data_IF_591910407085
#
_entry.id   IF_591910407085
#
_cell.length_a   1.000
_cell.length_b   1.000
_cell.length_c   1.000
_cell.angle_alpha   90.00
_cell.angle_beta   90.00
_cell.angle_gamma   90.00
#
_symmetry.space_group_name_H-M   'P 1'
#
loop_
_entity.id
_entity.type
_entity.pdbx_description
1 polymer ?
#
# COMPACT_ATOMS: atom_id res chain seq x y z
N UNK A 1 3.11 -5.33 -24.32
CA UNK A 1 1.56 -4.68 -23.35
C UNK A 1 1.64 -5.20 -22.42
N UNK A 2 2.20 -4.47 -21.37
CA UNK A 2 3.14 -4.23 -19.81
C UNK A 2 1.12 -4.44 -19.28
N UNK A 3 0.82 -5.51 -18.76
CA UNK A 3 0.13 -5.97 -17.79
C UNK A 3 0.08 -5.17 -16.72
N UNK A 4 -0.93 -4.18 -16.27
CA UNK A 4 -0.58 -3.42 -15.42
C UNK A 4 -0.95 -4.94 -13.72
N UNK A 5 0.21 -4.60 -12.76
CA UNK A 5 -0.14 -5.72 -11.91
C UNK A 5 -1.35 -4.77 -11.08
N UNK A 6 -2.39 -5.41 -11.91
CA UNK A 6 -3.44 -5.26 -11.16
C UNK A 6 -4.30 -6.42 -10.36
N UNK A 7 -4.44 -6.49 -8.98
CA UNK A 7 -4.84 -7.41 -7.91
C UNK A 7 -4.29 -8.59 -7.37
N UNK A 8 -4.27 -8.66 -6.52
CA UNK A 8 -3.55 -9.86 -5.86
C UNK A 8 -5.08 -10.82 -6.69
N UNK A 9 -4.35 -11.71 -7.47
CA UNK A 9 -5.77 -12.75 -8.44
C UNK A 9 -5.69 -13.65 -7.45
N UNK A 10 -5.37 -13.75 -6.07
CA UNK A 10 -6.07 -15.10 -5.76
C UNK A 10 -7.28 -14.76 -4.40
N UNK A 11 -8.09 -13.75 -4.68
CA UNK A 11 -8.64 -13.41 -3.74
C UNK A 11 -9.92 -12.10 -4.80
N UNK A 12 -10.41 -12.98 -5.83
CA UNK A 12 -11.41 -12.63 -6.82
C UNK A 12 -12.91 -12.45 -5.73
N UNK A 13 -13.24 -13.26 -4.93
CA UNK A 13 -14.07 -13.45 -4.16
C UNK A 13 -14.40 -12.59 -3.17
N UNK A 14 -13.52 -12.25 -2.45
CA UNK A 14 -13.28 -11.29 -1.53
C UNK A 14 -13.32 -9.71 -1.85
N UNK A 15 -12.61 -9.52 -3.00
CA UNK A 15 -12.54 -8.19 -3.72
C UNK A 15 -14.53 -8.22 -4.28
N UNK A 16 -15.16 -9.02 -4.90
CA UNK A 16 -16.55 -8.68 -5.19
C UNK A 16 -17.20 -8.54 -4.08
N UNK A 17 -16.99 -8.86 -2.99
CA UNK A 17 -17.86 -8.75 -1.72
C UNK A 17 -17.59 -7.10 -1.13
N UNK A 18 -15.86 -6.63 -1.04
CA UNK A 18 -15.36 -5.50 -0.62
C UNK A 18 -16.72 -4.50 -1.19
N UNK A 19 -16.27 -4.75 -3.48
CA UNK A 19 -16.54 -3.91 -4.00
C UNK A 19 -18.08 -3.71 -4.30
N UNK A 20 -18.89 -4.56 -3.98
CA UNK A 20 -20.32 -4.91 -3.78
C UNK A 20 -21.21 -3.86 -2.49
N UNK A 21 -20.38 -3.86 -1.40
CA UNK A 21 -20.40 -3.11 -0.25
C UNK A 21 -20.04 -1.67 -0.59
N UNK A 22 -19.29 -1.35 -1.29
CA UNK A 22 -18.48 0.06 -1.64
C UNK A 22 -19.51 0.61 -2.39
N UNK A 23 -20.17 -0.47 -3.42
CA UNK A 23 -21.51 0.44 -4.58
C UNK A 23 -22.44 0.43 -3.50
N UNK A 24 -22.70 -0.24 -2.62
CA UNK A 24 -24.30 -0.06 -1.93
C UNK A 24 -24.15 1.05 -1.13
N UNK A 25 -22.98 1.28 -0.27
CA UNK A 25 -23.01 2.45 0.56
C UNK A 25 -22.32 3.59 0.07
N UNK A 26 -21.37 3.57 -0.82
CA UNK A 26 -20.97 4.57 -1.35
C UNK A 26 -21.21 5.46 -2.62
N UNK A 27 -21.92 4.81 -3.45
CA UNK A 27 -22.41 4.77 -5.06
C UNK A 27 -21.25 4.77 -6.08
N UNK A 28 -20.15 4.31 -6.16
CA UNK A 28 -19.32 3.86 -6.82
C UNK A 28 -19.45 4.33 -8.18
N UNK A 29 -19.18 4.70 -8.99
CA UNK A 29 -19.10 4.18 -10.52
C UNK A 29 -18.81 3.64 -11.00
N UNK A 30 -19.69 3.02 -12.32
CA UNK A 30 -20.12 1.41 -12.83
C UNK A 30 -18.78 0.80 -13.53
N UNK A 31 -18.40 2.34 -13.93
CA UNK A 31 -16.49 1.69 -14.37
C UNK A 31 -15.74 1.73 -13.41
N UNK A 32 -16.22 2.13 -12.64
CA UNK A 32 -14.77 1.62 -11.02
C UNK A 32 -14.72 0.15 -10.93
N UNK A 33 -16.48 -0.04 -10.34
CA UNK A 33 -16.95 -1.20 -9.89
C UNK A 33 -16.13 -2.41 -10.73
N UNK A 34 -16.42 -2.28 -12.21
CA UNK A 34 -16.57 -2.96 -13.47
C UNK A 34 -14.51 -3.33 -13.29
N UNK A 35 -13.91 -2.25 -13.59
CA UNK A 35 -12.47 -2.53 -13.05
C UNK A 35 -12.16 -3.15 -12.36
N UNK A 36 -12.28 -3.15 -11.19
CA UNK A 36 -12.28 -3.66 -9.96
C UNK A 36 -12.86 -5.55 -9.86
N UNK A 37 -13.58 -5.50 -10.47
CA UNK A 37 -14.02 -7.19 -10.70
C UNK A 37 -13.64 -7.49 -11.87
N UNK A 38 -12.56 -7.19 -12.42
CA UNK A 38 -11.70 -7.65 -13.48
C UNK A 38 -12.69 -7.49 -15.04
N UNK A 39 -13.75 -6.82 -15.59
CA UNK A 39 -14.64 -7.12 -16.29
C UNK A 39 -14.12 -6.19 -17.49
N UNK A 40 -13.12 -5.49 -16.76
CA UNK A 40 -12.46 -3.99 -18.05
C UNK A 40 -11.48 -5.02 -18.58
N UNK A 41 -11.37 -5.29 -19.98
CA UNK A 41 -10.24 -5.72 -20.95
C UNK A 41 -9.45 -4.59 -21.79
N UNK A 42 -9.95 -3.62 -21.38
CA UNK A 42 -9.65 -1.81 -22.34
C UNK A 42 -8.77 -1.03 -21.45
N UNK A 43 -8.11 -1.61 -20.16
CA UNK A 43 -6.95 -0.88 -19.72
C UNK A 43 -5.92 -0.89 -19.96
N UNK A 44 -5.41 0.84 -20.53
CA UNK A 44 -4.25 1.37 -20.95
C UNK A 44 -3.55 1.79 -19.98
N UNK A 45 -2.42 1.32 -19.78
CA UNK A 45 -1.10 1.97 -18.18
C UNK A 45 -0.38 3.16 -18.88
N UNK A 46 -1.16 4.39 -18.66
CA UNK A 46 -0.48 5.40 -19.06
C UNK A 46 0.67 6.48 -17.97
N UNK A 47 2.04 6.13 -18.51
CA UNK A 47 3.16 6.19 -17.41
C UNK A 47 3.07 8.10 -17.00
N UNK A 48 2.61 8.66 -16.31
CA UNK A 48 3.25 10.00 -15.58
C UNK A 48 4.23 9.90 -14.86
N UNK A 49 5.29 10.99 -15.42
CA UNK A 49 6.94 10.94 -14.25
C UNK A 49 6.20 12.28 -13.96
N UNK A 50 6.22 12.02 -12.34
CA UNK A 50 6.51 13.65 -11.22
C UNK A 50 7.40 13.07 -10.95
N UNK A 51 8.04 13.71 -10.16
CA UNK A 51 10.13 14.87 -9.67
C UNK A 51 10.77 13.06 -10.04
N UNK A 52 10.66 12.51 -8.99
CA UNK A 52 11.54 10.72 -9.21
C UNK A 52 10.59 9.37 -9.41
N UNK A 53 9.06 10.04 -9.37
CA UNK A 53 8.12 9.01 -9.38
C UNK A 53 7.51 8.19 -10.61
N UNK A 54 8.04 7.17 -11.40
CA UNK A 54 6.69 7.12 -12.22
C UNK A 54 5.35 6.92 -12.22
N UNK A 55 4.54 7.16 -11.98
CA UNK A 55 2.93 6.79 -11.48
C UNK A 55 2.35 6.25 -13.11
N UNK A 56 1.88 4.99 -12.72
CA UNK A 56 1.00 4.58 -13.98
C UNK A 56 -0.35 5.17 -13.54
N UNK A 57 -1.11 5.66 -14.67
CA UNK A 57 -2.11 5.20 -14.35
C UNK A 57 -3.42 5.07 -15.20
N UNK A 58 -4.37 4.14 -14.74
CA UNK A 58 -5.00 3.42 -15.59
C UNK A 58 -5.99 4.54 -16.44
N UNK A 59 -5.92 4.22 -17.86
CA UNK A 59 -6.88 4.79 -19.02
C UNK A 59 -8.19 3.75 -19.47
N UNK A 60 -9.74 3.70 -19.57
CA UNK A 60 -10.55 3.03 -20.03
C UNK A 60 -10.73 3.74 -21.34
N UNK A 61 -10.26 2.57 -22.36
CA UNK A 61 -9.88 3.31 -23.42
C UNK A 61 -11.04 3.28 -24.17
N UNK A 62 -12.13 2.55 -24.07
CA UNK A 62 -13.36 2.30 -24.78
C UNK A 62 -14.55 3.93 -24.29
N UNK A 63 -14.16 4.22 -22.99
CA UNK A 63 -14.81 5.67 -22.70
C UNK A 63 -14.07 7.01 -22.88
N UNK A 64 -12.81 7.04 -22.48
CA UNK A 64 -11.59 7.91 -22.50
C UNK A 64 -11.70 8.40 -21.37
N UNK A 65 -11.52 7.52 -20.64
CA UNK A 65 -11.48 8.44 -19.02
C UNK A 65 -10.04 7.87 -18.64
N UNK A 66 -9.41 8.36 -17.43
CA UNK A 66 -8.77 7.85 -16.45
C UNK A 66 -9.32 7.73 -15.41
N UNK A 67 -8.50 6.77 -14.39
CA UNK A 67 -8.97 6.06 -13.38
C UNK A 67 -8.49 7.08 -12.68
N UNK A 68 -8.79 7.68 -11.70
CA UNK A 68 -8.31 9.14 -10.51
C UNK A 68 -8.51 8.55 -9.23
N UNK A 69 -8.04 9.21 -8.33
CA UNK A 69 -8.33 9.05 -6.86
C UNK A 69 -8.19 10.11 -6.17
N UNK A 70 -8.96 10.38 -5.02
CA UNK A 70 -9.15 11.51 -4.46
C UNK A 70 -8.88 10.96 -2.64
N UNK A 71 -8.80 11.37 -1.65
CA UNK A 71 -8.84 10.48 -0.55
C UNK A 71 -10.30 11.13 0.46
N UNK A 72 -11.25 10.60 0.62
CA UNK A 72 -12.20 10.83 1.32
C UNK A 72 -12.42 11.19 2.95
N UNK A 73 -11.01 11.09 3.46
CA UNK A 73 -10.79 11.37 5.14
C UNK A 73 -11.45 12.60 5.19
N UNK A 74 -12.23 12.95 6.15
CA UNK A 74 -12.42 11.99 7.42
C UNK A 74 -13.92 10.79 7.31
N UNK A 75 -14.52 11.31 6.49
CA UNK A 75 -15.50 10.59 6.24
C UNK A 75 -15.48 8.68 5.57
N UNK A 76 -14.48 8.48 5.52
CA UNK A 76 -14.30 7.40 5.01
C UNK A 76 -12.75 6.51 6.11
N UNK A 77 -12.10 5.46 6.38
CA UNK A 77 -11.27 4.83 6.81
C UNK A 77 -11.23 3.81 6.28
N UNK A 78 -11.82 2.97 5.12
CA UNK A 78 -12.21 2.03 4.43
C UNK A 78 -10.31 0.94 4.97
N UNK A 79 -9.47 1.54 4.35
CA UNK A 79 -7.79 1.09 4.46
C UNK A 79 -7.48 0.94 5.95
N UNK A 80 -7.82 1.28 6.80
CA UNK A 80 -7.02 0.73 7.98
C UNK A 80 -8.42 -0.30 8.41
N UNK A 81 -9.20 -0.28 8.00
CA UNK A 81 -10.37 -1.69 8.31
C UNK A 81 -9.69 -3.03 7.48
N UNK A 82 -8.91 -2.98 6.33
CA UNK A 82 -8.67 -3.83 5.59
C UNK A 82 -7.05 -3.94 4.98
N UNK A 83 -6.14 -3.28 6.03
CA UNK A 83 -4.94 -3.18 5.97
C UNK A 83 -4.30 -4.51 6.12
N UNK A 84 -3.56 -4.78 4.88
CA UNK A 84 -2.55 -5.98 5.25
C UNK A 84 -1.34 -5.42 5.89
N UNK A 85 -0.05 -6.40 5.63
CA UNK A 85 0.70 -6.44 6.52
C UNK A 85 1.42 -4.81 6.38
N UNK A 86 2.05 -4.23 7.97
CA UNK A 86 2.37 -2.73 8.07
C UNK A 86 4.26 -3.08 8.48
N UNK A 87 4.79 -3.37 7.45
CA UNK A 87 6.08 -3.19 7.18
C UNK A 87 6.45 -2.04 8.26
N UNK A 88 7.73 -1.70 8.48
CA UNK A 88 8.31 -0.94 9.58
C UNK A 88 9.48 0.02 9.01
N UNK A 89 9.67 0.48 8.56
CA UNK A 89 11.28 1.27 8.09
C UNK A 89 11.84 1.38 9.49
N UNK A 90 13.19 1.85 9.52
CA UNK A 90 14.62 2.03 10.57
C UNK A 90 13.65 3.33 11.71
N UNK A 91 12.89 4.17 10.55
CA UNK A 91 12.86 5.56 11.53
C UNK A 91 10.90 5.35 12.30
N UNK A 92 10.11 4.57 11.45
CA UNK A 92 9.03 3.73 12.14
C UNK A 92 9.47 3.61 13.36
N UNK A 93 10.06 2.46 13.38
CA UNK A 93 10.68 1.77 14.35
C UNK A 93 10.66 2.89 15.66
N UNK A 94 11.79 3.92 15.70
CA UNK A 94 11.65 4.94 16.27
C UNK A 94 11.17 5.61 16.85
N UNK A 95 9.78 6.55 16.19
CA UNK A 95 9.03 7.34 16.24
C UNK A 95 8.01 6.64 16.83
N UNK A 96 7.30 5.33 16.37
CA UNK A 96 5.90 4.34 16.94
C UNK A 96 6.56 4.44 18.71
N UNK A 97 7.76 3.81 18.35
CA UNK A 97 8.05 2.98 19.81
C UNK A 97 7.79 4.55 21.08
N UNK A 98 8.40 5.40 20.75
CA UNK A 98 8.23 7.05 21.29
C UNK A 98 6.77 7.38 21.64
N UNK A 99 5.96 6.92 20.30
CA UNK A 99 4.23 7.23 20.77
C UNK A 99 3.67 6.79 21.20
N UNK A 100 4.56 5.36 21.38
CA UNK A 100 3.49 4.15 22.23
C UNK A 100 4.11 4.29 23.96
N UNK A 101 4.87 4.76 23.74
CA UNK A 101 5.71 5.34 25.30
C UNK A 101 6.61 4.17 25.69
N UNK A 102 7.25 3.35 24.86
CA UNK A 102 8.30 2.35 25.36
C UNK A 102 9.07 2.86 25.57
N UNK A 103 9.72 2.17 27.33
CA UNK A 103 11.18 2.72 27.48
C UNK A 103 12.18 1.79 26.58
N UNK A 104 11.60 1.17 26.77
CA UNK A 104 13.18 0.30 25.45
C UNK A 104 12.42 0.20 24.24
N UNK A 105 13.26 -0.11 22.95
CA UNK A 105 13.25 -0.86 21.83
C UNK A 105 12.85 -2.02 22.07
N UNK A 106 13.64 -2.80 22.41
CA UNK A 106 13.25 -4.23 22.74
C UNK A 106 11.92 -4.88 23.25
N UNK A 107 11.10 -4.41 24.13
CA UNK A 107 10.06 -4.33 24.64
C UNK A 107 8.87 -3.61 23.45
N UNK A 108 9.48 -2.88 22.86
CA UNK A 108 8.50 -2.52 22.04
C UNK A 108 8.44 -3.38 20.41
N UNK A 109 9.17 -4.30 19.86
CA UNK A 109 9.87 -5.03 19.23
C UNK A 109 9.25 -6.53 19.27
N UNK A 110 9.11 -6.75 20.88
CA UNK A 110 8.80 -7.91 21.42
C UNK A 110 6.82 -7.96 21.31
N UNK A 111 6.63 -6.53 21.79
CA UNK A 111 5.38 -6.54 22.31
C UNK A 111 4.73 -5.75 20.76
N UNK A 112 4.95 -5.31 20.28
CA UNK A 112 4.14 -4.65 18.93
C UNK A 112 4.69 -5.16 17.86
N UNK A 113 5.53 -5.84 17.75
CA UNK A 113 6.25 -6.33 16.15
C UNK A 113 6.15 -8.01 15.69
N UNK A 114 5.69 -7.94 14.56
CA UNK A 114 6.33 -9.49 14.09
C UNK A 114 7.24 -9.40 12.82
N UNK A 115 7.39 -10.80 12.76
CA UNK A 115 8.55 -10.65 11.30
C UNK A 115 7.86 -11.07 10.43
N UNK A 116 7.66 -10.05 9.27
CA UNK A 116 7.17 -10.64 8.13
C UNK A 116 7.79 -10.84 6.74
N UNK A 117 7.57 -12.09 6.33
CA UNK A 117 8.45 -12.58 4.89
C UNK A 117 7.20 -12.18 3.45
N UNK A 118 8.22 -12.05 2.60
CA UNK A 118 7.10 -12.12 1.50
C UNK A 118 8.58 -12.63 0.06
N UNK A 119 7.74 -13.05 -1.12
CA UNK A 119 9.07 -13.57 -2.42
C UNK A 119 8.49 -12.28 -3.27
N UNK A 120 9.74 -11.84 -3.95
CA UNK A 120 10.11 -11.34 -5.08
C UNK A 120 9.83 -12.50 -6.33
N UNK A 121 9.03 -12.22 -6.71
CA UNK A 121 8.76 -13.30 -8.24
C UNK A 121 9.49 -12.32 -9.48
N UNK A 122 10.57 -13.03 -10.53
CA UNK A 122 10.68 -12.49 -11.33
C UNK A 122 9.82 -12.72 -12.55
N UNK A 123 10.01 -11.94 -13.67
CA UNK A 123 9.35 -11.85 -14.73
C UNK A 123 8.91 -13.58 -15.39
N UNK A 124 10.23 -14.54 -15.09
CA UNK A 124 9.78 -16.00 -15.45
C UNK A 124 8.79 -16.66 -14.79
N UNK A 125 8.21 -16.42 -13.55
CA UNK A 125 7.64 -16.76 -12.35
C UNK A 125 8.91 -17.42 -11.24
N UNK A 126 9.89 -17.55 -11.23
CA UNK A 126 10.93 -18.28 -10.60
C UNK A 126 10.74 -17.04 -9.04
N UNK A 127 10.98 -17.18 -8.07
CA UNK A 127 11.23 -16.74 -6.38
C UNK A 127 12.51 -16.18 -7.10
N UNK A 128 13.51 -14.58 -6.83
CA UNK A 128 14.37 -14.28 -6.92
C UNK A 128 14.80 -14.22 -5.57
N UNK A 129 13.99 -13.62 -4.56
CA UNK A 129 14.50 -13.60 -3.43
C UNK A 129 13.55 -13.41 -2.52
N UNK A 130 13.52 -13.96 -1.16
CA UNK A 130 12.77 -13.44 0.05
C UNK A 130 13.25 -12.33 0.77
N UNK A 131 12.45 -11.57 0.87
CA UNK A 131 12.22 -10.28 1.63
C UNK A 131 11.84 -10.53 3.00
N UNK A 132 12.37 -10.11 4.36
CA UNK A 132 11.43 -9.86 5.44
C UNK A 132 11.91 -8.79 5.90
N UNK A 133 10.55 -8.15 7.15
CA UNK A 133 10.97 -6.82 7.52
C UNK A 133 10.41 -6.99 8.92
N UNK A 134 10.47 -5.99 9.49
CA UNK A 134 9.59 -6.24 10.86
C UNK A 134 8.28 -5.36 10.74
N UNK A 135 7.33 -6.12 10.59
CA UNK A 135 6.60 -4.88 10.84
C UNK A 135 5.15 -5.11 11.94
N UNK A 136 4.55 -3.96 12.37
CA UNK A 136 3.45 -3.77 13.31
C UNK A 136 2.50 -5.05 13.43
N UNK A 137 2.15 -5.10 14.25
CA UNK A 137 0.80 -6.07 14.86
C UNK A 137 -0.45 -5.34 14.18
N UNK A 138 -1.48 -6.24 13.99
CA UNK A 138 -2.60 -5.05 13.40
C UNK A 138 -3.69 -5.49 14.77
N UNK A 139 -3.40 -6.46 15.14
CA UNK A 139 -3.83 -7.73 16.20
C UNK A 139 -3.51 -7.84 17.50
N UNK A 140 -3.41 -8.06 18.89
CA UNK A 140 -2.62 -8.89 20.06
C UNK A 140 -2.26 -9.81 19.84
N UNK A 141 -3.49 -10.46 19.34
CA UNK A 141 -3.78 -12.41 19.19
C UNK A 141 -3.15 -12.63 17.73
N UNK A 142 -2.60 -12.99 17.40
CA UNK A 142 -1.76 -13.26 16.11
C UNK A 142 -2.82 -14.68 15.60
N UNK A 143 -2.77 -15.22 16.11
CA UNK A 143 -3.91 -16.56 15.65
C UNK A 143 -5.33 -15.82 15.12
N UNK A 144 -5.44 -14.73 14.84
CA UNK A 144 -6.68 -14.32 14.28
C UNK A 144 -6.15 -13.32 12.86
N UNK A 145 -5.29 -13.39 13.00
CA UNK A 145 -4.26 -12.55 11.35
C UNK A 145 -4.52 -13.22 10.95
N UNK A 146 -4.63 -14.67 10.23
CA UNK A 146 -4.33 -15.09 8.53
C UNK A 146 -4.04 -13.84 7.88
N UNK A 147 -2.72 -14.55 6.88
CA UNK A 147 -2.76 -13.59 5.36
C UNK A 147 -3.68 -13.79 4.77
N UNK A 148 -4.50 -12.74 4.85
CA UNK A 148 -5.48 -12.49 3.61
C UNK A 148 -6.99 -12.03 4.06
N UNK A 149 -7.06 -12.28 5.66
CA UNK A 149 -8.51 -12.17 6.42
C UNK A 149 -8.54 -10.32 6.78
N UNK A 150 -9.50 -9.58 6.60
CA UNK A 150 -9.85 -8.41 6.56
C UNK A 150 -10.03 -8.47 8.01
N UNK A 151 -9.09 -7.18 8.58
CA UNK A 151 -8.70 -6.91 9.75
C UNK A 151 -8.67 -5.63 9.93
N UNK A 152 -9.29 -5.47 10.88
CA UNK A 152 -9.29 -3.75 11.73
C UNK A 152 -8.49 -3.52 12.35
N UNK A 153 -7.21 -2.61 12.01
CA UNK A 153 -6.03 -1.79 12.90
C UNK A 153 -6.96 -1.40 14.36
N UNK A 154 -5.80 -2.30 14.75
CA UNK A 154 -6.16 -1.80 16.82
C UNK A 154 -5.96 -0.33 16.77
N UNK A 155 -4.98 0.19 16.16
CA UNK A 155 -4.64 1.67 16.23
C UNK A 155 -5.98 2.75 15.48
N UNK A 156 -6.99 1.98 15.38
CA UNK A 156 -8.31 2.97 15.13
C UNK A 156 -9.11 2.99 15.93
N UNK A 157 -9.40 4.40 16.36
CA UNK A 157 -10.33 4.11 17.75
C UNK A 157 -11.64 4.63 17.46
N UNK A 158 -12.60 4.55 18.35
CA UNK A 158 -14.28 4.41 17.93
C UNK A 158 -14.41 5.32 17.34
N UNK A 159 -14.24 6.63 16.41
CA UNK A 159 -14.04 7.75 16.00
C UNK A 159 -13.75 7.73 14.59
N UNK A 160 -12.93 6.12 14.46
CA UNK A 160 -12.55 6.06 13.00
C UNK A 160 -11.12 7.19 12.72
N UNK A 161 -10.39 7.73 13.97
CA UNK A 161 -9.44 7.95 14.29
C UNK A 161 -8.09 7.26 14.24
N UNK A 162 -6.69 7.56 13.80
CA UNK A 162 -5.59 6.50 13.97
C UNK A 162 -5.17 7.22 15.54
N UNK A 163 -4.73 6.50 16.24
CA UNK A 163 -3.41 6.96 17.77
C UNK A 163 -2.51 6.58 17.15
N UNK A 164 -2.05 6.42 16.19
CA UNK A 164 -0.53 6.89 15.85
C UNK A 164 -0.33 7.78 15.23
N UNK A 165 -1.43 8.50 14.57
CA UNK A 165 -0.77 10.05 13.64
C UNK A 165 -0.59 10.67 14.63
N UNK A 166 0.21 11.66 14.50
CA UNK A 166 0.63 11.50 12.81
C UNK A 166 2.08 10.72 12.30
N UNK A 167 2.29 10.17 13.91
CA UNK A 167 3.62 9.11 13.61
C UNK A 167 3.07 7.49 13.18
N UNK A 168 2.08 7.44 12.03
CA UNK A 168 2.19 6.73 11.65
C UNK A 168 2.76 5.69 10.94
N UNK A 169 2.77 4.74 10.39
CA UNK A 169 3.99 4.06 9.92
C UNK A 169 4.06 4.53 8.29
N UNK A 170 5.02 4.43 7.84
CA UNK A 170 5.28 4.97 6.67
C UNK A 170 4.39 4.23 5.29
N UNK A 171 4.24 2.97 5.30
CA UNK A 171 3.29 2.39 4.26
C UNK A 171 1.88 2.99 4.26
N UNK A 172 1.77 2.89 5.84
CA UNK A 172 -0.15 3.46 5.71
C UNK A 172 0.10 5.18 4.88
N UNK A 173 0.75 5.84 4.83
CA UNK A 173 0.99 6.98 3.98
C UNK A 173 1.11 6.81 2.60
N UNK A 174 1.18 5.51 1.94
CA UNK A 174 1.19 5.44 0.49
C UNK A 174 0.45 4.78 -0.17
N UNK A 175 -1.10 4.67 0.90
CA UNK A 175 -2.10 4.02 0.20
C UNK A 175 -3.37 4.98 -0.88
N UNK A 176 -3.52 4.78 -1.88
CA UNK A 176 -3.72 3.39 -2.40
C UNK A 176 -2.43 3.05 -3.26
N UNK A 177 -1.43 3.51 -3.31
CA UNK A 177 -0.19 3.40 -4.53
C UNK A 177 0.85 1.81 -3.50
N UNK A 178 0.52 1.15 -4.47
CA UNK A 178 1.65 0.19 -3.87
C UNK A 178 3.05 0.98 -5.34
N UNK A 179 4.44 0.57 -4.36
CA UNK A 179 5.38 1.29 -5.45
C UNK A 179 6.30 0.09 -5.37
N UNK A 180 7.27 0.29 -6.33
CA UNK A 180 8.66 -0.65 -6.16
C UNK A 180 9.66 -0.22 -7.41
N UNK A 181 10.95 -0.63 -7.28
CA UNK A 181 12.11 -0.11 -8.04
C UNK A 181 12.55 -0.92 -9.13
N UNK A 182 12.56 -0.26 -9.98
CA UNK A 182 13.16 -1.19 -11.20
C UNK A 182 14.73 -0.07 -11.56
N UNK A 183 15.29 -0.83 -12.35
CA UNK A 183 17.35 -0.79 -12.87
C UNK A 183 16.75 0.04 -14.02
N UNK A 184 16.56 0.93 -14.33
CA UNK A 184 16.85 1.86 -16.26
C UNK A 184 18.41 1.10 -17.11
N UNK A 185 17.96 0.89 -17.97
CA UNK A 185 18.86 0.65 -18.85
C UNK A 185 20.07 1.30 -18.89
N UNK A 186 19.91 2.47 -18.17
CA UNK A 186 21.55 3.18 -17.35
C UNK A 186 21.59 2.96 -15.96
N UNK A 187 21.18 1.98 -15.31
CA UNK A 187 21.94 1.08 -14.10
C UNK A 187 21.34 2.11 -13.18
N UNK A 188 20.38 3.22 -13.30
CA UNK A 188 19.83 3.83 -11.97
C UNK A 188 18.62 3.43 -11.97
N UNK A 189 18.22 3.18 -10.68
CA UNK A 189 17.33 2.72 -9.93
C UNK A 189 15.98 4.09 -10.30
N UNK A 190 14.45 3.66 -10.70
CA UNK A 190 13.70 4.22 -10.99
C UNK A 190 12.54 3.76 -10.23
N UNK A 191 11.71 4.73 -9.70
CA UNK A 191 10.76 4.18 -8.93
C UNK A 191 9.44 4.17 -9.36
N UNK A 192 8.25 3.53 -9.75
CA UNK A 192 7.49 3.12 -10.15
C UNK A 192 6.11 3.53 -8.97
N UNK A 193 4.97 3.92 -9.27
CA UNK A 193 3.77 3.44 -8.79
C UNK A 193 2.48 3.37 -9.09
N UNK A 194 1.74 2.57 -8.79
CA UNK A 194 0.52 2.00 -9.37
C UNK A 194 -0.38 1.99 -8.19
N UNK A 195 -2.08 2.02 -8.60
CA UNK A 195 -2.90 1.85 -7.71
C UNK A 195 -3.13 0.70 -7.10
N UNK A 196 -3.30 0.73 -6.06
CA UNK A 196 -4.23 -1.12 -5.95
C UNK A 196 -5.74 -0.98 -5.45
N UNK A 197 -6.09 -1.57 -6.59
CA UNK A 197 -7.22 -1.87 -6.50
C UNK A 197 -8.31 -2.88 -6.05
N UNK A 198 -7.93 -2.85 -4.35
CA UNK A 198 -8.62 -4.05 -3.64
C UNK A 198 -10.31 -4.07 -3.06
N UNK A 199 -10.76 -2.69 -3.95
CA UNK A 199 -12.11 -2.55 -3.44
C UNK A 199 -12.45 -2.27 -2.40
N UNK A 200 -11.56 -2.04 -1.54
CA UNK A 200 -12.23 -1.04 -0.37
C UNK A 200 -12.08 0.04 -0.55
N UNK A 201 -11.74 1.23 -1.67
CA UNK A 201 -11.49 2.49 -1.39
C UNK A 201 -12.50 3.21 -2.12
N UNK A 202 -13.21 4.19 -1.43
CA UNK A 202 -14.55 4.77 -2.33
C UNK A 202 -14.10 5.89 -3.08
N UNK A 203 -12.85 6.37 -2.86
CA UNK A 203 -12.17 7.73 -3.57
C UNK A 203 -11.61 7.66 -5.01
N UNK A 204 -12.14 6.07 -5.52
CA UNK A 204 -11.52 5.78 -7.10
C UNK A 204 -12.99 6.43 -8.02
N UNK A 205 -12.55 7.66 -8.55
CA UNK A 205 -13.54 8.04 -9.98
C UNK A 205 -13.17 7.71 -11.28
N UNK A 206 -13.43 8.49 -11.97
CA UNK A 206 -13.08 8.69 -13.58
C UNK A 206 -13.33 10.24 -13.84
N UNK A 207 -12.14 10.87 -14.76
CA UNK A 207 -12.00 11.77 -15.39
C UNK A 207 -11.52 11.90 -17.15
N UNK A 208 -11.76 13.10 -18.18
CA UNK A 208 -11.10 12.81 -18.95
C UNK A 208 -9.75 13.44 -18.94
N UNK A 209 -9.32 14.11 -18.06
CA UNK A 209 -7.75 14.55 -17.86
C UNK A 209 -7.36 14.13 -16.36
N UNK A 210 -5.77 13.67 -16.16
CA UNK A 210 -5.17 13.60 -14.98
C UNK A 210 -5.23 14.89 -14.41
N UNK A 211 -5.74 16.17 -14.85
CA UNK A 211 -5.34 17.22 -13.91
C UNK A 211 -6.04 17.20 -12.53
N UNK A 212 -7.02 17.13 -12.32
CA UNK A 212 -7.83 16.69 -11.07
C UNK A 212 -6.73 16.40 -9.70
N UNK A 213 -6.08 15.33 -10.36
CA UNK A 213 -4.98 14.68 -9.62
C UNK A 213 -3.97 14.86 -9.23
N UNK A 214 -3.43 16.23 -10.08
CA UNK A 214 -1.94 16.76 -10.19
C UNK A 214 -1.43 16.90 -8.96
N UNK A 215 -2.16 17.49 -8.02
CA UNK A 215 -1.64 17.82 -6.45
C UNK A 215 -1.44 17.13 -5.75
N UNK A 216 -2.06 15.71 -5.86
CA UNK A 216 -1.97 14.22 -5.33
C UNK A 216 -0.95 13.86 -5.26
N UNK A 217 -0.48 13.56 -6.68
CA UNK A 217 0.82 13.21 -7.48
C UNK A 217 1.59 13.57 -7.00
N UNK A 218 1.95 15.14 -6.81
CA UNK A 218 2.69 15.67 -6.59
C UNK A 218 3.19 15.41 -4.96
N UNK A 219 2.37 15.81 -3.91
CA UNK A 219 2.56 15.50 -2.95
C UNK A 219 3.00 14.09 -2.65
N UNK A 220 2.42 12.92 -3.10
CA UNK A 220 2.75 11.64 -3.25
C UNK A 220 3.98 10.87 -3.67
N UNK A 221 4.42 11.53 -4.86
CA UNK A 221 5.87 11.55 -5.68
C UNK A 221 6.90 11.73 -4.06
N UNK A 222 6.82 12.55 -3.63
CA UNK A 222 7.83 12.84 -2.53
C UNK A 222 7.52 11.86 -1.15
N UNK A 223 6.60 11.47 -1.01
CA UNK A 223 6.10 10.48 0.10
C UNK A 223 6.67 8.77 -0.41
N UNK A 224 6.41 8.64 -1.60
CA UNK A 224 6.79 7.60 -2.19
C UNK A 224 8.47 7.40 -2.19
N UNK A 225 8.86 8.53 -2.59
CA UNK A 225 10.53 8.56 -2.55
C UNK A 225 11.19 8.37 -1.72
N UNK A 226 10.98 8.94 -0.77
CA UNK A 226 11.10 8.74 0.76
C UNK A 226 11.36 7.33 1.34
N UNK A 227 9.65 7.13 0.87
CA UNK A 227 9.45 5.40 1.54
C UNK A 227 10.59 4.54 1.64
N UNK A 228 10.81 4.47 -0.14
CA UNK A 228 11.42 3.54 -1.08
C UNK A 228 13.21 3.98 -0.28
N UNK A 229 13.40 4.87 -0.32
CA UNK A 229 14.71 5.21 0.28
C UNK A 229 15.09 4.82 1.76
N UNK A 230 14.13 4.70 2.66
CA UNK A 230 14.04 4.17 3.43
C UNK A 230 14.11 3.01 3.48
N UNK A 231 12.55 2.49 3.04
CA UNK A 231 12.95 0.49 2.82
C UNK A 231 14.15 0.27 2.46
N UNK A 232 15.15 0.89 1.05
CA UNK A 232 16.25 0.76 0.52
C UNK A 232 17.36 0.78 1.86
N UNK A 233 17.22 1.86 2.41
CA UNK A 233 18.32 1.97 3.53
C UNK A 233 18.45 1.00 4.61
N UNK A 234 17.08 0.62 5.00
CA UNK A 234 16.54 -0.67 6.24
C UNK A 234 17.07 -1.69 5.68
N UNK A 235 16.52 -2.25 4.37
CA UNK A 235 16.95 -3.42 3.44
C UNK A 235 18.79 -3.70 3.36
N UNK A 236 19.39 -3.29 2.61
CA UNK A 236 20.78 -2.94 2.27
C UNK A 236 21.60 -2.99 3.68
N UNK A 237 21.25 -2.28 4.31
CA UNK A 237 22.39 -1.36 5.82
C UNK A 237 22.27 -3.10 7.17
N UNK A 238 21.35 -3.89 6.34
CA UNK A 238 20.93 -5.14 6.91
C UNK A 238 20.52 -4.64 8.40
N UNK A 239 20.24 -3.87 8.90
CA UNK A 239 19.80 -3.07 9.73
C UNK A 239 18.60 -3.41 10.41
N UNK A 240 18.80 -4.28 11.64
CA UNK A 240 17.70 -5.04 12.31
C UNK A 240 16.95 -5.88 12.22
N UNK A 241 17.41 -6.95 11.06
CA UNK A 241 16.48 -8.51 10.36
C UNK A 241 17.23 -9.04 11.62
N UNK A 242 18.62 -9.67 10.88
CA UNK A 242 19.53 -10.60 11.64
C UNK A 242 19.46 -10.62 12.76
N UNK A 243 19.81 -8.99 12.77
CA UNK A 243 21.34 -8.92 14.06
C UNK A 243 19.91 -8.66 15.77
N UNK A 244 18.42 -8.11 15.30
CA UNK A 244 17.39 -7.95 16.06
C UNK A 244 17.16 -9.53 16.47
N UNK A 245 16.77 -10.71 15.34
CA UNK A 245 15.99 -11.78 15.48
C UNK A 245 17.16 -13.09 16.50
N UNK A 246 18.55 -12.82 15.99
CA UNK A 246 19.84 -13.07 17.02
C UNK A 246 20.20 -12.90 18.27
N UNK A 247 19.34 -11.91 18.51
CA UNK A 247 19.33 -11.19 20.13
C UNK A 247 17.68 -10.95 20.79
N UNK A 248 16.97 -12.22 20.17
CA UNK A 248 15.52 -12.12 20.96
C UNK A 248 15.63 -13.71 21.05
#
# INVERSE_FOLDING_TARGET
MTSIPLILKDDINGVREAIDNLRKNWKIEQSIYDLHIGMRNDVLDVPLTIDNVVFHIPKLLNDDLFVLWGCLWPDCHNCCDRQGRLPLTKDDLVTISQKLGYATRSNFLKNETRISSWQEIGNNGNVITTLSMISLKRKLNEADAEDGVPVSCRFLDEQGSCKLHPEKPGVCSLYPFASWTEVSSEGRPVIHASFQLTGDCPGFYTDKSVDPMMKVLSEYSQKIFDYNMAVNRTTREKFGFINIVQNL
#
